data_IF_882242543780
#
_entry.id   IF_882242543780
#
_cell.length_a   1.000
_cell.length_b   1.000
_cell.length_c   1.000
_cell.angle_alpha   90.00
_cell.angle_beta   90.00
_cell.angle_gamma   90.00
#
_symmetry.space_group_name_H-M   'P 1'
#
loop_
_entity.id
_entity.type
_entity.pdbx_description
1 polymer ?
#
# COMPACT_ATOMS: atom_id res chain seq x y z
N UNK A 1 10.73 10.63 -49.98
CA UNK A 1 10.16 11.71 -48.94
C UNK A 1 10.00 12.81 -49.02
N UNK A 2 9.10 13.69 -48.60
CA UNK A 2 8.89 15.06 -48.62
C UNK A 2 9.26 15.76 -47.50
N UNK A 3 9.75 17.12 -47.22
CA UNK A 3 10.44 17.50 -46.16
C UNK A 3 9.08 17.42 -45.21
N UNK A 4 7.78 17.37 -45.55
CA UNK A 4 6.69 17.78 -44.11
C UNK A 4 6.36 16.29 -44.20
N UNK A 5 6.44 15.04 -44.94
CA UNK A 5 6.42 13.58 -44.68
C UNK A 5 7.37 13.68 -43.35
N UNK A 6 8.58 13.73 -43.95
CA UNK A 6 10.04 13.54 -42.96
C UNK A 6 9.76 13.83 -41.56
N UNK A 7 9.27 15.51 -41.23
CA UNK A 7 9.21 16.50 -40.31
C UNK A 7 7.87 15.85 -39.61
N UNK A 8 7.11 14.99 -40.17
CA UNK A 8 5.64 14.50 -39.62
C UNK A 8 5.97 12.86 -39.41
N UNK A 9 6.83 12.17 -39.58
CA UNK A 9 7.65 10.76 -39.25
C UNK A 9 8.12 11.35 -37.67
N UNK A 10 9.30 12.50 -37.67
CA UNK A 10 9.83 12.54 -36.97
C UNK A 10 8.81 12.98 -35.20
N UNK A 11 8.38 14.12 -35.73
CA UNK A 11 6.80 14.54 -35.11
C UNK A 11 6.14 12.81 -33.98
N UNK A 12 5.39 12.49 -34.99
CA UNK A 12 4.75 11.28 -34.91
C UNK A 12 5.84 10.06 -33.71
N UNK A 13 7.14 9.97 -34.15
CA UNK A 13 8.30 8.92 -33.61
C UNK A 13 8.65 9.35 -32.36
N UNK A 14 9.05 10.84 -31.75
CA UNK A 14 8.93 11.29 -30.87
C UNK A 14 7.73 10.88 -29.75
N UNK A 15 6.49 11.77 -30.50
CA UNK A 15 5.27 11.64 -29.61
C UNK A 15 4.71 9.68 -29.26
N UNK A 16 5.60 8.78 -30.12
CA UNK A 16 5.12 7.37 -29.62
C UNK A 16 6.25 7.20 -28.58
N UNK A 17 7.35 7.77 -28.71
CA UNK A 17 8.57 7.45 -27.41
C UNK A 17 7.72 8.45 -25.81
N UNK A 18 7.91 9.42 -26.66
CA UNK A 18 7.11 9.77 -24.94
C UNK A 18 5.96 9.36 -24.48
N UNK A 19 4.91 8.83 -25.64
CA UNK A 19 3.73 8.03 -24.71
C UNK A 19 4.31 7.04 -23.99
N UNK A 20 5.05 6.20 -24.65
CA UNK A 20 5.90 4.86 -23.79
C UNK A 20 6.44 5.35 -22.65
N UNK A 21 7.54 5.97 -22.70
CA UNK A 21 8.10 6.33 -21.02
C UNK A 21 6.82 7.40 -20.46
N UNK A 22 6.20 7.72 -20.69
CA UNK A 22 4.67 8.48 -19.66
C UNK A 22 4.08 6.74 -19.25
N UNK A 23 4.02 6.17 -20.47
CA UNK A 23 3.18 4.75 -19.53
C UNK A 23 4.15 4.27 -18.43
N UNK A 24 5.45 3.64 -18.82
CA UNK A 24 6.17 2.86 -17.98
C UNK A 24 6.30 4.47 -16.40
N UNK A 25 6.42 5.56 -16.64
CA UNK A 25 6.39 5.85 -15.27
C UNK A 25 5.23 6.17 -14.44
N UNK A 26 4.01 5.80 -15.33
CA UNK A 26 2.61 5.85 -14.31
C UNK A 26 2.39 4.71 -13.64
N UNK A 27 3.24 3.40 -14.71
CA UNK A 27 2.97 2.09 -14.19
C UNK A 27 4.22 1.77 -12.83
N UNK A 28 5.09 2.56 -12.65
CA UNK A 28 6.17 2.55 -11.94
C UNK A 28 5.63 3.60 -11.00
N UNK A 29 4.99 4.32 -10.65
CA UNK A 29 4.46 5.18 -9.85
C UNK A 29 2.85 4.28 -9.26
N UNK A 30 2.56 3.33 -9.54
CA UNK A 30 1.25 2.61 -9.25
C UNK A 30 1.91 1.59 -7.74
N UNK A 31 2.96 0.77 -8.14
CA UNK A 31 3.32 0.60 -7.26
C UNK A 31 4.26 1.10 -6.04
N UNK A 32 5.05 2.76 -6.69
CA UNK A 32 5.84 3.28 -5.64
C UNK A 32 5.04 4.42 -4.64
N UNK A 33 3.24 4.19 -4.56
CA UNK A 33 2.83 4.45 -3.60
C UNK A 33 2.41 3.81 -2.74
N UNK A 34 3.04 4.27 -1.14
CA UNK A 34 2.98 3.63 0.02
C UNK A 34 1.00 4.10 0.28
N UNK A 35 0.71 2.82 -0.01
CA UNK A 35 -0.77 2.84 0.42
C UNK A 35 -0.88 1.51 1.61
N UNK A 36 -1.64 2.08 2.40
CA UNK A 36 -1.82 1.58 3.68
C UNK A 36 -3.16 0.61 3.39
N UNK A 37 -2.79 -0.67 3.28
CA UNK A 37 -3.36 -2.11 2.81
C UNK A 37 -4.55 -2.31 4.10
N UNK A 38 -5.63 -1.94 3.53
CA UNK A 38 -6.51 -2.63 4.55
C UNK A 38 -6.71 -4.02 4.95
N UNK A 39 -7.11 -4.12 6.00
CA UNK A 39 -7.68 -5.85 6.70
C UNK A 39 -8.10 -6.44 5.35
N UNK A 40 -9.32 -5.79 4.52
CA UNK A 40 -10.52 -6.35 4.04
C UNK A 40 -9.12 -6.44 2.56
N UNK A 41 -8.22 -5.53 1.86
CA UNK A 41 -7.59 -5.79 1.00
C UNK A 41 -5.88 -6.05 1.24
N UNK A 42 -5.42 -6.58 2.46
CA UNK A 42 -4.97 -7.82 2.58
C UNK A 42 -5.71 -9.09 2.94
N UNK A 43 -6.47 -9.36 2.68
CA UNK A 43 -7.46 -10.45 2.53
C UNK A 43 -7.81 -11.12 1.22
N UNK A 44 -7.75 -9.84 0.75
CA UNK A 44 -8.45 -10.28 -0.52
C UNK A 44 -6.82 -10.79 -1.51
N UNK A 45 -5.99 -9.52 -1.08
CA UNK A 45 -4.75 -9.81 -2.12
C UNK A 45 -3.50 -11.06 -1.97
N UNK A 46 -4.02 -11.59 -0.87
CA UNK A 46 -3.02 -12.73 0.12
C UNK A 46 -2.02 -12.44 -0.51
N UNK A 47 -1.33 -11.66 0.41
CA UNK A 47 0.48 -10.94 0.64
C UNK A 47 1.26 -12.15 1.40
N UNK A 48 1.75 -12.04 0.02
CA UNK A 48 2.56 -13.44 0.31
C UNK A 48 3.70 -13.57 1.55
N UNK A 49 3.94 -14.74 2.45
CA UNK A 49 4.43 -14.56 3.45
C UNK A 49 6.01 -13.85 3.07
N UNK A 50 6.26 -12.59 4.08
CA UNK A 50 7.64 -12.29 3.71
C UNK A 50 7.87 -11.13 3.06
N UNK A 51 6.60 -10.64 2.57
CA UNK A 51 6.57 -9.13 2.05
C UNK A 51 6.04 -8.21 3.37
N UNK A 52 6.87 -7.07 3.15
CA UNK A 52 6.40 -6.19 3.98
C UNK A 52 5.20 -4.94 3.59
N UNK A 53 4.60 -4.75 4.28
CA UNK A 53 3.53 -4.16 3.86
C UNK A 53 2.73 -3.02 5.31
N UNK A 54 2.27 -1.98 4.76
CA UNK A 54 1.83 -0.95 6.00
C UNK A 54 0.34 -1.63 5.81
N UNK A 55 -0.19 -1.86 7.42
CA UNK A 55 -1.29 -2.28 7.47
C UNK A 55 -2.20 -0.53 7.97
N UNK A 56 -3.60 -0.42 7.38
CA UNK A 56 -3.74 0.76 8.09
C UNK A 56 -5.62 0.48 8.42
N UNK A 57 -6.18 0.87 9.40
CA UNK A 57 -7.66 0.37 10.13
C UNK A 57 -7.57 0.67 11.49
N UNK A 58 -8.42 0.16 11.87
CA UNK A 58 -9.25 0.28 13.63
C UNK A 58 -9.01 -0.36 14.27
N UNK A 59 -8.05 -0.34 15.99
CA UNK A 59 -7.90 -0.99 16.66
C UNK A 59 -9.24 -1.69 17.47
N UNK A 60 -9.74 -3.04 17.12
CA UNK A 60 -10.83 -3.37 18.23
C UNK A 60 -10.90 -3.36 18.80
N UNK A 61 -12.38 -2.99 19.72
CA UNK A 61 -12.35 -2.87 20.72
C UNK A 61 -11.96 -3.99 22.01
N UNK A 62 -11.65 -4.22 23.37
CA UNK A 62 -11.37 -5.45 23.53
C UNK A 62 -10.29 -6.43 23.23
N UNK A 63 -9.47 -5.91 22.10
CA UNK A 63 -8.62 -6.96 21.28
C UNK A 63 -7.42 -7.07 21.72
N UNK A 64 -6.92 -5.63 22.38
CA UNK A 64 -5.49 -5.07 22.96
C UNK A 64 -4.94 -6.34 24.20
N UNK A 65 -4.43 -7.26 23.94
CA UNK A 65 -3.44 -8.06 24.89
C UNK A 65 -1.83 -7.88 25.20
N UNK A 66 -1.94 -7.26 26.22
CA UNK A 66 -0.26 -7.55 26.57
C UNK A 66 0.33 -8.65 27.36
N UNK A 67 1.06 -8.63 26.24
CA UNK A 67 2.10 -10.23 26.99
C UNK A 67 3.21 -9.64 27.34
N UNK A 68 4.38 -10.89 28.12
CA UNK A 68 5.50 -10.76 28.15
C UNK A 68 6.52 -9.66 27.55
N UNK A 69 7.77 -9.50 27.71
CA UNK A 69 8.93 -8.80 27.24
C UNK A 69 8.42 -7.86 25.84
N UNK A 70 7.56 -6.93 26.58
CA UNK A 70 6.87 -5.75 25.42
C UNK A 70 6.61 -6.66 23.82
N UNK A 71 5.68 -7.41 24.66
CA UNK A 71 4.97 -8.69 23.18
C UNK A 71 3.16 -8.30 23.59
N UNK A 72 2.96 -7.55 22.46
CA UNK A 72 1.38 -6.65 22.28
C UNK A 72 0.65 -7.59 21.19
N UNK A 73 -0.29 -8.26 21.18
CA UNK A 73 -1.51 -8.82 20.21
C UNK A 73 -2.46 -8.12 20.28
N UNK A 74 -3.15 -7.45 18.97
CA UNK A 74 -4.38 -6.50 19.03
C UNK A 74 -5.03 -6.92 17.15
N UNK A 75 -6.32 -6.99 17.26
CA UNK A 75 -6.86 -6.82 15.81
C UNK A 75 -7.49 -5.79 15.46
N UNK A 76 -6.89 -5.29 13.93
CA UNK A 76 -7.05 -4.17 12.99
C UNK A 76 -8.20 -4.77 12.01
N UNK A 77 -9.16 -3.57 12.36
CA UNK A 77 -10.54 -3.95 11.78
C UNK A 77 -10.83 -2.67 10.83
N UNK A 78 -11.27 -2.89 9.33
CA UNK A 78 -11.70 -1.41 8.33
C UNK A 78 -13.19 -1.39 8.77
N UNK A 79 -13.99 -2.43 9.55
CA UNK A 79 -15.44 -2.81 9.84
C UNK A 79 -16.06 -3.97 8.39
N UNK A 80 -15.55 -4.17 8.10
CA UNK A 80 -15.51 -5.08 7.15
C UNK A 80 -14.91 -6.92 7.43
N UNK A 81 -13.87 -6.52 7.83
CA UNK A 81 -12.80 -7.63 8.43
C UNK A 81 -11.76 -7.46 9.35
N UNK A 82 -11.30 -8.49 9.93
CA UNK A 82 -10.36 -8.52 11.09
C UNK A 82 -9.46 -9.16 10.77
N UNK A 83 -8.33 -8.31 10.90
CA UNK A 83 -6.52 -9.14 10.63
C UNK A 83 -5.88 -8.89 12.18
N UNK A 84 -5.79 -10.00 12.61
CA UNK A 84 -4.64 -10.05 13.73
C UNK A 84 -3.44 -9.68 13.57
N UNK A 85 -2.52 -8.70 14.49
CA UNK A 85 -1.52 -8.46 14.62
C UNK A 85 -0.65 -8.56 15.88
N UNK A 86 0.78 -8.51 15.63
CA UNK A 86 1.07 -9.59 16.59
C UNK A 86 2.58 -7.88 16.67
N UNK A 87 2.55 -7.52 17.49
CA UNK A 87 3.57 -6.24 17.77
C UNK A 87 4.68 -6.66 18.98
N UNK A 88 5.82 -6.12 18.71
CA UNK A 88 7.07 -6.52 19.81
C UNK A 88 7.76 -4.68 19.81
N UNK A 89 7.69 -4.57 20.99
CA UNK A 89 8.00 -2.99 21.42
C UNK A 89 7.01 -1.93 21.83
N UNK A 90 7.91 -0.92 22.15
CA UNK A 90 6.70 -0.22 23.04
C UNK A 90 5.84 0.35 21.95
N UNK A 91 4.54 0.30 22.54
CA UNK A 91 3.27 1.39 21.92
C UNK A 91 3.40 2.73 21.97
N UNK A 92 3.13 3.40 21.12
CA UNK A 92 3.40 4.93 21.74
C UNK A 92 1.54 5.32 22.73
N UNK A 93 1.80 6.24 22.74
CA UNK A 93 1.06 6.84 24.12
C UNK A 93 0.28 7.18 24.09
N UNK A 94 -0.44 7.36 22.40
CA UNK A 94 -1.71 7.61 21.92
C UNK A 94 -2.23 6.40 20.79
N UNK A 95 -1.90 5.02 21.17
CA UNK A 95 -2.06 3.88 20.61
C UNK A 95 -3.47 3.67 21.74
N UNK A 96 -4.84 3.64 21.44
CA UNK A 96 -5.67 3.29 21.62
C UNK A 96 -6.61 2.34 21.05
N UNK A 97 -7.68 1.31 21.65
CA UNK A 97 -8.56 0.41 21.02
C UNK A 97 -10.07 1.71 20.69
N UNK A 98 -10.47 1.53 19.64
CA UNK A 98 -11.34 2.50 19.19
C UNK A 98 -11.04 3.32 18.09
N UNK A 99 -9.35 3.42 18.20
CA UNK A 99 -9.05 4.32 16.84
C UNK A 99 -8.14 4.34 15.83
N UNK A 100 -7.95 4.93 15.09
CA UNK A 100 -6.99 4.45 13.30
C UNK A 100 -5.93 4.46 13.84
N UNK A 101 -5.18 3.36 13.33
CA UNK A 101 -3.62 2.95 13.18
C UNK A 101 -3.21 3.27 12.06
#
# INVERSE_FOLDING_TARGET
MTRKQRRLTLIGGALVVLAIAAALVLNALRDSIVFFSTPTMAAEKQIKPGQRFRLGGMVREGSLVRGEQLKVKFDVTDGNSTLPVAYQGILPDLFREGQGV
#
